data_IF_068942502499
#
_entry.id   IF_068942502499
#
_cell.length_a   1.000
_cell.length_b   1.000
_cell.length_c   1.000
_cell.angle_alpha   90.00
_cell.angle_beta   90.00
_cell.angle_gamma   90.00
#
_symmetry.space_group_name_H-M   'P 1'
#
loop_
_entity.id
_entity.type
_entity.pdbx_description
1 polymer ?
#
# COMPACT_ATOMS: atom_id res chain seq x y z
N UNK A 1 49.05 3.86 -33.46
CA UNK A 1 47.46 3.56 -33.71
C UNK A 1 46.79 2.84 -32.87
N UNK A 2 46.15 3.46 -32.12
CA UNK A 2 45.27 2.40 -31.31
C UNK A 2 43.49 3.39 -31.23
N UNK A 3 42.97 2.95 -31.81
CA UNK A 3 41.46 3.88 -32.12
C UNK A 3 40.96 3.44 -30.65
N UNK A 4 39.84 4.31 -30.27
CA UNK A 4 39.68 4.69 -29.09
C UNK A 4 37.89 4.19 -29.39
N UNK A 5 37.42 3.20 -28.46
CA UNK A 5 36.27 2.30 -28.10
C UNK A 5 35.80 4.12 -28.02
N UNK A 6 33.88 4.27 -28.54
CA UNK A 6 33.71 4.83 -27.95
C UNK A 6 32.65 4.75 -26.52
N UNK A 7 32.90 5.21 -25.35
CA UNK A 7 32.13 5.38 -24.59
C UNK A 7 30.76 5.65 -25.33
N UNK A 8 29.51 4.52 -24.87
CA UNK A 8 28.46 4.69 -25.22
C UNK A 8 28.16 5.16 -23.41
N UNK A 9 28.22 6.67 -23.17
CA UNK A 9 27.34 7.25 -22.09
C UNK A 9 25.79 6.84 -22.59
N UNK A 10 25.35 5.50 -22.13
CA UNK A 10 23.89 5.85 -22.14
C UNK A 10 23.19 6.60 -21.20
N UNK A 11 23.11 7.72 -21.98
CA UNK A 11 21.98 8.98 -21.86
C UNK A 11 20.80 8.05 -21.36
N UNK A 12 20.27 7.01 -20.63
CA UNK A 12 19.09 7.19 -19.68
C UNK A 12 18.99 8.47 -19.53
N UNK A 13 17.55 8.71 -20.83
CA UNK A 13 16.28 10.16 -20.34
C UNK A 13 16.81 10.96 -19.36
N UNK A 14 17.13 11.83 -19.01
CA UNK A 14 17.09 12.25 -17.25
C UNK A 14 15.14 12.00 -17.01
N UNK A 15 14.82 11.29 -16.26
CA UNK A 15 13.63 11.06 -15.41
C UNK A 15 13.31 12.57 -15.00
N UNK A 16 12.36 13.70 -16.12
CA UNK A 16 12.15 15.07 -15.91
C UNK A 16 11.52 15.61 -14.75
N UNK A 17 12.55 14.77 -13.50
CA UNK A 17 12.11 16.22 -12.32
C UNK A 17 12.37 17.47 -12.84
N UNK A 18 11.16 18.37 -12.70
CA UNK A 18 11.56 19.99 -12.87
C UNK A 18 12.31 20.71 -11.96
N UNK A 19 12.40 20.07 -10.71
CA UNK A 19 13.36 20.73 -9.65
C UNK A 19 14.23 19.41 -8.87
N UNK A 20 15.01 20.66 -7.75
CA UNK A 20 16.17 19.48 -7.39
C UNK A 20 15.37 17.91 -6.34
N UNK A 21 16.13 17.01 -6.50
CA UNK A 21 15.69 15.90 -5.32
C UNK A 21 15.66 16.75 -4.20
N UNK A 22 16.61 17.37 -3.19
CA UNK A 22 15.85 17.48 -2.49
C UNK A 22 14.73 18.20 -1.85
N UNK A 23 14.37 19.46 -3.24
CA UNK A 23 13.34 20.13 -3.33
C UNK A 23 12.18 18.89 -2.83
N UNK A 24 11.87 17.86 -4.13
CA UNK A 24 10.76 17.26 -3.60
C UNK A 24 11.44 16.40 -2.54
N UNK A 25 12.12 15.96 -2.07
CA UNK A 25 12.28 14.64 -0.60
C UNK A 25 11.76 15.62 0.35
N UNK A 26 11.79 17.58 0.46
CA UNK A 26 11.20 18.60 1.45
C UNK A 26 9.79 18.54 1.22
N UNK A 27 9.40 18.26 -0.10
CA UNK A 27 8.33 18.93 -0.14
C UNK A 27 6.98 17.15 0.10
N UNK A 28 7.40 16.48 0.06
CA UNK A 28 6.89 14.80 0.00
C UNK A 28 6.94 14.85 1.56
N UNK A 29 7.94 15.11 2.71
CA UNK A 29 7.98 14.97 3.67
C UNK A 29 6.87 16.13 4.30
N UNK A 30 6.89 17.47 3.81
CA UNK A 30 6.10 18.50 4.72
C UNK A 30 4.39 17.73 4.16
N UNK A 31 4.64 17.07 2.87
CA UNK A 31 2.94 16.76 2.20
C UNK A 31 2.45 15.37 3.86
N UNK A 32 3.27 14.10 3.63
CA UNK A 32 3.42 13.17 4.53
C UNK A 32 3.16 13.89 6.42
N UNK A 33 3.45 15.04 6.64
CA UNK A 33 2.90 15.52 7.51
C UNK A 33 1.80 15.83 7.72
N UNK A 34 1.30 16.78 6.64
CA UNK A 34 -0.15 17.17 6.62
C UNK A 34 -0.73 15.95 6.47
N UNK A 35 -0.26 14.68 5.84
CA UNK A 35 -1.40 13.64 5.69
C UNK A 35 -1.55 13.00 6.92
N UNK A 36 -0.85 12.41 8.11
CA UNK A 36 -0.48 12.57 9.09
C UNK A 36 -2.04 13.60 9.88
N UNK A 37 -2.12 14.34 9.66
CA UNK A 37 -3.00 14.97 10.43
C UNK A 37 -4.87 15.07 9.69
N UNK A 38 -4.49 14.15 8.70
CA UNK A 38 -5.96 13.95 8.58
C UNK A 38 -6.24 12.47 8.59
N UNK A 39 -5.69 11.78 9.54
CA UNK A 39 -5.98 10.43 9.72
C UNK A 39 -6.85 10.38 11.15
N UNK A 40 -7.78 9.88 11.10
CA UNK A 40 -8.50 9.65 12.43
C UNK A 40 -7.73 8.98 13.40
N UNK A 41 -8.50 9.35 14.59
CA UNK A 41 -7.52 7.98 15.91
C UNK A 41 -8.68 7.25 15.76
N UNK A 42 -8.91 5.85 15.16
CA UNK A 42 -9.64 5.16 15.09
C UNK A 42 -8.68 3.65 15.49
N UNK A 43 -9.22 2.80 15.79
CA UNK A 43 -8.28 1.63 16.16
C UNK A 43 -7.08 0.59 14.82
N UNK A 44 -7.35 0.96 13.78
CA UNK A 44 -6.91 0.48 12.90
C UNK A 44 -6.65 1.38 11.81
N UNK A 45 -7.53 2.63 11.70
CA UNK A 45 -7.03 3.53 10.10
C UNK A 45 -6.61 4.90 11.28
N UNK A 46 -5.06 4.90 11.21
CA UNK A 46 -4.96 5.62 12.59
C UNK A 46 -3.00 5.86 11.47
N UNK A 47 -2.57 7.26 12.27
CA UNK A 47 -1.29 7.57 11.35
C UNK A 47 -0.10 6.76 11.71
N UNK A 48 -0.61 5.63 12.69
CA UNK A 48 0.46 4.59 12.69
C UNK A 48 -0.01 3.44 11.61
N UNK A 49 -0.93 3.43 11.24
CA UNK A 49 -1.08 2.66 10.19
C UNK A 49 -0.39 3.18 8.57
N UNK A 50 -0.46 4.19 8.83
CA UNK A 50 -0.39 5.03 7.43
C UNK A 50 1.46 4.59 7.28
N UNK A 51 1.97 4.71 8.63
CA UNK A 51 3.53 4.36 8.60
C UNK A 51 4.26 3.23 8.50
N UNK A 52 2.72 2.67 9.02
CA UNK A 52 3.12 1.05 8.68
C UNK A 52 3.02 0.46 7.00
N UNK A 53 2.31 0.92 6.40
CA UNK A 53 1.84 0.93 5.17
C UNK A 53 3.06 1.91 3.92
N UNK A 54 3.51 2.40 4.59
CA UNK A 54 4.50 3.63 4.10
C UNK A 54 5.51 3.22 3.84
N UNK A 55 6.04 1.93 5.19
CA UNK A 55 7.13 1.03 5.49
C UNK A 55 7.05 0.03 4.96
N UNK A 56 5.94 -0.66 4.94
CA UNK A 56 5.68 -2.00 3.83
C UNK A 56 5.51 -1.65 1.98
N UNK A 57 5.45 -0.34 1.74
CA UNK A 57 5.84 -0.13 0.14
C UNK A 57 7.39 -0.18 -0.26
N UNK A 58 8.08 0.16 0.65
CA UNK A 58 9.62 0.71 0.64
C UNK A 58 10.21 -1.17 0.91
N UNK A 59 9.20 -2.06 1.44
CA UNK A 59 9.96 -3.26 1.97
C UNK A 59 9.76 -4.45 -0.01
N UNK A 60 8.32 -4.08 -0.04
CA UNK A 60 8.07 -4.03 -1.13
C UNK A 60 8.58 -4.14 -2.81
N UNK A 61 8.77 -2.80 -2.89
CA UNK A 61 10.14 -2.33 -3.81
C UNK A 61 11.33 -3.05 -3.80
N UNK A 62 11.57 -3.28 -2.95
CA UNK A 62 13.16 -4.22 -2.69
C UNK A 62 13.00 -5.44 -3.66
N UNK A 63 11.80 -6.11 -3.39
CA UNK A 63 11.49 -7.29 -3.34
C UNK A 63 11.16 -7.68 -5.48
N UNK A 64 10.94 -6.42 -6.28
CA UNK A 64 10.98 -6.06 -7.45
C UNK A 64 12.10 -6.64 -8.18
N UNK A 65 12.15 -7.44 -9.07
CA UNK A 65 13.77 -7.54 -9.99
C UNK A 65 14.27 -6.50 -10.67
N UNK A 66 15.78 -6.07 -10.16
CA UNK A 66 16.33 -4.74 -10.25
C UNK A 66 17.02 -4.81 -11.27
N UNK A 67 17.19 -5.99 -11.90
CA UNK A 67 17.71 -5.87 -13.51
C UNK A 67 16.85 -6.14 -14.49
N UNK A 68 15.81 -5.70 -14.40
CA UNK A 68 14.95 -5.76 -15.37
C UNK A 68 14.57 -4.66 -16.48
N UNK A 69 15.12 -4.20 -17.39
CA UNK A 69 14.65 -2.80 -18.21
C UNK A 69 13.81 -2.84 -18.99
N UNK A 70 12.32 -2.55 -19.19
CA UNK A 70 12.32 -1.04 -18.03
C UNK A 70 12.01 -1.60 -16.71
N UNK A 71 12.81 -1.11 -15.42
CA UNK A 71 12.06 -1.07 -14.43
C UNK A 71 10.75 -1.71 -13.76
N UNK A 72 9.85 -2.21 -13.24
CA UNK A 72 8.48 -2.67 -12.97
C UNK A 72 8.44 -1.28 -12.17
N UNK A 73 9.16 -0.47 -11.50
CA UNK A 73 9.11 0.73 -10.40
C UNK A 73 10.27 1.48 -10.26
N UNK A 74 10.48 2.46 -11.00
CA UNK A 74 11.67 3.36 -11.02
C UNK A 74 11.52 3.97 -10.09
N UNK A 75 13.19 4.65 -9.43
CA UNK A 75 13.58 5.88 -8.48
C UNK A 75 12.51 6.67 -7.95
N UNK A 76 12.08 7.58 -9.46
CA UNK A 76 11.22 7.99 -8.70
C UNK A 76 9.62 7.59 -8.42
N UNK A 77 9.21 7.18 -9.20
CA UNK A 77 7.96 6.25 -9.18
C UNK A 77 7.89 5.23 -7.43
N UNK A 78 9.04 5.09 -7.08
CA UNK A 78 8.94 4.90 -5.50
C UNK A 78 9.01 5.94 -4.44
N UNK A 79 9.41 7.06 -4.47
CA UNK A 79 9.25 8.56 -4.11
C UNK A 79 7.54 8.59 -4.38
N UNK A 80 6.67 8.57 -5.40
CA UNK A 80 5.85 8.91 -5.14
C UNK A 80 5.17 7.79 -4.21
N UNK A 81 5.16 6.69 -4.75
CA UNK A 81 4.28 5.43 -4.05
C UNK A 81 4.65 5.70 -2.70
N UNK A 82 5.22 6.31 -2.19
CA UNK A 82 5.44 6.25 -0.63
C UNK A 82 4.38 7.84 -0.31
N UNK A 83 4.56 8.58 -1.27
CA UNK A 83 3.64 9.59 -1.10
C UNK A 83 1.92 9.13 -1.27
N UNK A 84 1.83 8.52 -2.03
CA UNK A 84 0.70 7.53 -2.02
C UNK A 84 -0.47 7.22 -1.08
N UNK A 85 1.11 5.95 -0.68
CA UNK A 85 0.64 5.22 0.36
C UNK A 85 0.50 6.38 2.10
N UNK A 86 1.09 7.30 2.16
CA UNK A 86 1.13 8.27 3.14
C UNK A 86 -0.61 9.30 3.27
N UNK A 87 -0.94 8.95 1.90
CA UNK A 87 -2.23 9.75 1.64
C UNK A 87 -3.81 8.57 1.69
N UNK A 88 -3.64 7.25 1.69
CA UNK A 88 -4.50 6.32 0.95
C UNK A 88 -5.73 6.57 1.97
N UNK A 89 -5.57 6.52 2.86
CA UNK A 89 -6.70 6.88 4.22
C UNK A 89 -6.61 7.80 4.24
N UNK A 90 -6.54 8.86 3.94
CA UNK A 90 -6.05 10.38 4.74
C UNK A 90 -7.98 10.62 4.86
N UNK A 91 -8.30 11.72 6.07
CA UNK A 91 -9.46 11.85 5.92
C UNK A 91 -10.91 10.44 5.69
N UNK A 92 -9.99 9.75 6.33
CA UNK A 92 -11.66 7.93 6.33
C UNK A 92 -12.89 8.10 6.85
N UNK A 93 -12.18 9.22 8.30
CA UNK A 93 -13.53 9.59 8.80
C UNK A 93 -14.23 10.47 8.92
N UNK A 94 -13.69 11.41 7.83
CA UNK A 94 -14.00 12.16 7.97
C UNK A 94 -15.94 12.21 7.26
N UNK A 95 -16.76 13.32 7.71
CA UNK A 95 -18.24 13.25 6.83
C UNK A 95 -18.32 14.30 5.98
N UNK A 96 -17.41 14.82 5.51
CA UNK A 96 -17.29 14.90 4.04
C UNK A 96 -16.69 13.89 2.88
N UNK A 97 -16.33 12.77 3.46
CA UNK A 97 -15.92 11.41 2.51
C UNK A 97 -17.33 10.86 1.75
N UNK A 98 -18.44 10.90 2.84
CA UNK A 98 -19.53 10.57 2.12
C UNK A 98 -20.51 11.28 0.96
N UNK A 99 -19.77 12.01 0.15
CA UNK A 99 -19.78 12.81 -1.22
C UNK A 99 -19.18 12.06 -1.79
N UNK A 100 -18.21 11.49 -1.63
CA UNK A 100 -17.33 10.59 -2.72
C UNK A 100 -18.37 9.09 -2.89
N UNK A 101 -17.80 8.53 -4.22
CA UNK A 101 -18.01 6.94 -4.46
C UNK A 101 -17.51 6.18 -3.45
N UNK A 102 -15.96 6.37 -3.08
CA UNK A 102 -15.48 5.65 -1.93
C UNK A 102 -14.29 6.32 -0.83
N UNK A 103 -13.78 6.43 0.50
CA UNK A 103 -13.11 6.50 0.83
C UNK A 103 -11.42 7.02 0.31
N UNK A 104 -11.44 6.31 -0.69
CA UNK A 104 -10.14 6.17 -1.83
C UNK A 104 -10.38 7.62 -2.77
N UNK A 105 -11.72 7.71 -3.16
CA UNK A 105 -11.70 8.98 -3.75
C UNK A 105 -11.50 9.87 -2.92
N UNK A 106 -12.10 10.00 -1.53
CA UNK A 106 -11.80 11.40 -0.85
C UNK A 106 -10.07 11.49 -0.96
N UNK A 107 -9.55 10.41 0.01
CA UNK A 107 -8.36 10.61 0.12
C UNK A 107 -7.22 11.32 -1.21
N UNK A 108 -7.87 10.49 -2.26
CA UNK A 108 -7.29 11.04 -3.81
C UNK A 108 -7.61 12.83 -3.61
N UNK A 109 -8.71 13.27 -3.44
CA UNK A 109 -9.38 14.75 -3.45
C UNK A 109 -7.96 15.38 -2.66
N UNK A 110 -8.03 14.99 -1.46
CA UNK A 110 -7.18 15.74 -0.51
C UNK A 110 -5.92 15.44 -0.72
N UNK A 111 -5.31 14.86 -1.34
CA UNK A 111 -4.10 14.81 -1.93
C UNK A 111 -3.84 15.56 -2.95
N UNK A 112 -4.47 15.30 -3.71
CA UNK A 112 -4.65 16.62 -4.97
C UNK A 112 -4.64 17.68 -4.37
N UNK A 113 -5.44 18.02 -3.44
CA UNK A 113 -5.51 19.29 -3.30
C UNK A 113 -4.68 20.36 -2.12
N UNK A 114 -3.85 19.15 -1.67
CA UNK A 114 -2.33 19.42 -0.47
C UNK A 114 -1.51 19.43 -2.17
N UNK A 115 -1.36 18.74 -3.12
CA UNK A 115 0.05 18.91 -4.39
C UNK A 115 -0.47 20.49 -4.49
N UNK A 116 -1.69 20.99 -5.02
CA UNK A 116 -2.00 21.76 -5.64
C UNK A 116 -1.64 23.42 -4.55
N UNK A 117 -2.07 22.95 -3.82
CA UNK A 117 -2.01 24.36 -2.38
C UNK A 117 -0.22 24.41 -2.02
N UNK A 118 0.37 23.77 -2.32
CA UNK A 118 1.54 23.63 -1.26
C UNK A 118 2.51 23.65 -2.77
N UNK A 119 1.99 23.99 -3.92
CA UNK A 119 2.71 23.84 -5.30
C UNK A 119 3.77 23.18 -5.51
N UNK A 120 3.95 21.30 -5.21
CA UNK A 120 4.04 20.49 -5.22
C UNK A 120 4.30 20.36 -6.59
N UNK A 121 5.57 20.40 -7.80
CA UNK A 121 5.46 20.44 -9.05
C UNK A 121 5.60 18.93 -9.67
N UNK A 122 4.75 18.38 -9.58
CA UNK A 122 3.95 17.20 -10.20
C UNK A 122 3.29 17.08 -11.71
N UNK A 123 3.83 15.93 -12.23
CA UNK A 123 3.11 16.13 -13.82
C UNK A 123 1.79 15.42 -14.13
N UNK A 124 1.32 15.49 -15.13
CA UNK A 124 0.16 14.90 -15.18
C UNK A 124 0.27 13.31 -15.00
N UNK A 125 1.33 12.81 -15.63
CA UNK A 125 2.02 11.39 -15.00
C UNK A 125 1.92 10.78 -14.32
N UNK A 126 2.69 12.13 -13.36
CA UNK A 126 2.60 11.83 -11.77
C UNK A 126 1.10 11.69 -11.10
N UNK A 127 0.76 12.68 -11.20
CA UNK A 127 -0.24 12.63 -10.68
C UNK A 127 -1.42 11.53 -11.19
N UNK A 128 -1.25 10.81 -11.85
CA UNK A 128 -2.26 9.70 -12.92
C UNK A 128 -1.54 8.36 -11.78
N UNK A 129 -0.20 8.26 -11.82
CA UNK A 129 0.47 7.13 -11.23
C UNK A 129 -0.41 7.38 -9.42
N UNK A 130 -0.21 8.51 -8.85
CA UNK A 130 -0.72 8.34 -7.61
C UNK A 130 -1.86 8.23 -7.13
N UNK A 131 -3.08 8.28 -8.11
CA UNK A 131 -4.60 8.28 -8.16
C UNK A 131 -4.36 6.70 -8.62
N UNK A 132 -4.18 6.12 -9.24
CA UNK A 132 -3.89 4.64 -9.48
C UNK A 132 -3.43 3.50 -8.41
N UNK A 133 -2.66 4.64 -7.50
CA UNK A 133 -1.99 3.47 -6.53
C UNK A 133 -2.71 3.50 -5.12
N UNK A 134 -3.70 4.89 -5.05
CA UNK A 134 -4.42 5.08 -3.96
C UNK A 134 -6.05 4.15 -4.55
N UNK A 135 -6.06 4.49 -5.36
CA UNK A 135 -7.23 3.35 -5.84
C UNK A 135 -7.24 2.11 -6.01
N UNK A 136 -6.02 1.50 -6.02
CA UNK A 136 -5.85 0.14 -5.58
C UNK A 136 -5.75 -0.52 -4.68
N UNK A 137 -6.31 0.42 -3.22
CA UNK A 137 -6.62 -0.07 -1.90
C UNK A 137 -8.08 -0.08 -1.90
N UNK A 138 -8.80 0.08 -2.94
CA UNK A 138 -10.51 -0.36 -2.80
C UNK A 138 -10.41 -1.38 -2.84
N UNK A 139 -10.77 -1.53 -1.84
CA UNK A 139 -11.76 -3.37 -1.77
C UNK A 139 -12.68 -4.38 -2.57
N UNK A 140 -13.70 -3.45 -3.27
CA UNK A 140 -14.67 -3.88 -3.56
C UNK A 140 -14.87 -2.82 -4.73
N UNK A 141 -15.74 -3.80 -6.03
CA UNK A 141 -15.63 -4.90 -6.09
C UNK A 141 -14.23 -5.53 -6.34
N UNK A 142 -13.96 -6.39 -5.27
CA UNK A 142 -13.23 -6.87 -4.91
C UNK A 142 -12.10 -7.51 -6.28
N UNK A 143 -10.62 -6.69 -5.82
CA UNK A 143 -9.86 -7.23 -6.98
C UNK A 143 -9.32 -6.53 -7.98
N UNK A 144 -10.60 -6.16 -8.93
CA UNK A 144 -10.45 -5.33 -10.05
C UNK A 144 -9.88 -4.01 -10.64
N UNK A 145 -9.31 -3.43 -9.33
CA UNK A 145 -8.92 -1.73 -9.56
C UNK A 145 -7.16 -2.17 -9.61
N UNK A 146 -6.85 -3.37 -9.78
CA UNK A 146 -5.29 -3.15 -9.82
C UNK A 146 -4.34 -3.62 -11.14
N UNK A 147 -4.36 -3.10 -12.13
CA UNK A 147 -4.11 -3.63 -13.11
C UNK A 147 -2.79 -2.79 -13.45
N UNK A 148 -2.42 -1.90 -12.37
CA UNK A 148 -0.76 -1.44 -12.97
C UNK A 148 -0.17 -2.01 -11.50
N UNK A 149 1.42 -1.68 -11.57
CA UNK A 149 2.10 -2.05 -10.64
C UNK A 149 2.05 -1.23 -9.45
N UNK A 150 1.52 0.16 -9.56
CA UNK A 150 1.70 0.39 -8.19
C UNK A 150 0.44 0.26 -7.18
N UNK A 151 -0.47 0.05 -7.58
CA UNK A 151 -1.99 -0.07 -7.53
C UNK A 151 -1.96 -1.70 -6.67
N UNK A 152 -1.14 -2.68 -7.57
CA UNK A 152 -0.81 -3.96 -6.88
C UNK A 152 0.32 -3.81 -5.52
N UNK A 153 1.44 -2.88 -5.65
CA UNK A 153 2.23 -2.36 -4.37
C UNK A 153 1.49 -1.98 -3.60
N UNK A 154 0.28 -1.07 -3.72
CA UNK A 154 -0.02 -0.22 -2.42
C UNK A 154 -1.15 -0.99 -1.73
N UNK A 155 -1.44 -2.02 -2.57
CA UNK A 155 -2.76 -2.67 -1.80
C UNK A 155 -2.15 -3.78 -1.02
N UNK A 156 -0.97 -4.34 -1.62
CA UNK A 156 -0.46 -4.92 -0.70
C UNK A 156 0.50 -4.77 0.33
N UNK A 157 0.91 -3.17 0.42
CA UNK A 157 1.18 -2.46 1.68
C UNK A 157 0.03 -2.21 2.94
N UNK A 158 -0.69 -2.19 1.96
CA UNK A 158 -2.44 -1.62 2.73
C UNK A 158 -2.36 -3.14 4.34
N UNK A 159 -2.45 -4.14 2.95
CA UNK A 159 -2.91 -5.34 3.36
C UNK A 159 -1.29 -6.31 4.49
N UNK A 160 -0.20 -5.53 5.04
CA UNK A 160 1.03 -5.96 4.85
C UNK A 160 0.49 -7.15 6.35
N UNK A 161 0.36 -6.51 7.29
CA UNK A 161 -0.42 -7.40 8.59
C UNK A 161 -1.05 -8.64 8.04
N UNK A 162 -1.44 -8.95 7.01
CA UNK A 162 -2.17 -10.15 6.59
C UNK A 162 -0.45 -11.59 6.68
N UNK A 163 0.13 -10.81 6.33
CA UNK A 163 1.22 -11.85 6.19
C UNK A 163 2.49 -11.45 7.02
N UNK A 164 2.47 -10.92 8.17
CA UNK A 164 3.07 -10.92 9.67
C UNK A 164 2.64 -12.12 10.17
N UNK A 165 3.62 -11.98 11.11
CA UNK A 165 3.59 -13.12 12.11
C UNK A 165 2.54 -12.94 13.09
N UNK A 166 2.15 -13.66 13.83
CA UNK A 166 0.72 -14.49 13.81
C UNK A 166 0.45 -13.57 15.43
N UNK A 167 1.59 -12.69 16.08
CA UNK A 167 1.02 -11.82 16.98
C UNK A 167 0.54 -10.29 16.41
N UNK A 168 1.24 -9.77 14.93
CA UNK A 168 0.94 -8.64 14.68
C UNK A 168 -0.61 -8.83 13.77
N UNK A 169 -0.72 -10.00 12.81
CA UNK A 169 -1.89 -10.40 12.40
C UNK A 169 -2.97 -10.24 13.10
N UNK A 170 -2.95 -10.99 13.96
CA UNK A 170 -4.10 -10.93 15.62
C UNK A 170 -4.31 -9.43 15.63
N UNK A 171 -3.92 -8.66 16.33
CA UNK A 171 -4.07 -7.44 16.56
C UNK A 171 -4.35 -6.95 15.37
N UNK A 172 -4.24 -6.74 14.25
CA UNK A 172 -4.42 -6.11 13.52
C UNK A 172 -5.89 -6.33 12.91
N UNK A 173 -6.07 -7.51 13.03
CA UNK A 173 -7.99 -8.69 12.91
C UNK A 173 -8.59 -7.93 13.76
N UNK A 174 -8.26 -7.81 15.19
CA UNK A 174 -8.62 -7.13 16.06
C UNK A 174 -9.23 -5.74 16.16
N UNK A 175 -8.61 -4.96 15.69
CA UNK A 175 -8.17 -3.79 15.38
C UNK A 175 -9.46 -3.40 14.46
N UNK A 176 -9.36 -3.80 13.19
CA UNK A 176 -9.67 -3.80 11.88
C UNK A 176 -11.75 -4.27 12.22
N UNK A 177 -11.56 -5.48 12.93
CA UNK A 177 -13.27 -5.82 13.68
C UNK A 177 -13.68 -5.19 14.74
N UNK A 178 -12.75 -4.34 15.55
CA UNK A 178 -13.38 -3.12 16.26
C UNK A 178 -13.95 -2.06 15.66
N UNK A 179 -13.42 -1.91 14.54
CA UNK A 179 -13.17 -0.76 13.64
C UNK A 179 -14.30 -0.39 12.83
N UNK A 180 -14.28 -1.48 11.86
CA UNK A 180 -14.94 -1.91 10.77
C UNK A 180 -15.66 -2.42 10.88
N UNK A 181 -16.62 -4.04 11.58
CA UNK A 181 -17.49 -4.50 11.96
C UNK A 181 -17.92 -5.02 13.33
N UNK A 182 -17.97 -3.66 14.11
CA UNK A 182 -18.30 -3.73 15.61
C UNK A 182 -19.17 -4.54 16.11
N UNK A 183 -20.32 -4.35 15.13
CA UNK A 183 -21.30 -5.16 15.64
C UNK A 183 -21.55 -6.58 15.11
N UNK A 184 -20.61 -7.47 14.48
CA UNK A 184 -20.25 -8.88 14.39
C UNK A 184 -19.60 -9.33 15.46
N UNK A 185 -20.09 -10.82 16.14
CA UNK A 185 -19.39 -12.00 17.13
C UNK A 185 -18.00 -11.85 16.49
N UNK A 186 -17.30 -12.15 17.40
CA UNK A 186 -16.03 -12.49 16.84
C UNK A 186 -15.68 -13.91 16.20
N UNK A 187 -16.65 -14.88 16.36
CA UNK A 187 -16.46 -16.01 16.12
C UNK A 187 -17.19 -16.49 14.57
N UNK A 188 -18.11 -15.05 14.39
CA UNK A 188 -18.63 -14.63 12.91
C UNK A 188 -17.98 -13.59 11.80
N UNK A 189 -16.72 -13.03 12.79
CA UNK A 189 -15.83 -12.25 11.84
C UNK A 189 -14.48 -13.10 11.74
N UNK A 190 -14.10 -14.26 12.48
CA UNK A 190 -13.17 -15.26 12.12
C UNK A 190 -13.30 -16.04 11.31
N UNK A 191 -14.83 -16.28 10.87
CA UNK A 191 -15.33 -16.91 10.09
C UNK A 191 -15.16 -15.83 8.28
N UNK A 192 -15.55 -14.92 8.51
CA UNK A 192 -15.28 -13.61 7.54
C UNK A 192 -13.97 -13.87 6.98
N UNK A 193 -12.66 -13.41 8.00
CA UNK A 193 -11.56 -13.74 7.62
C UNK A 193 -11.05 -14.99 7.20
N UNK A 194 -11.65 -16.07 7.66
CA UNK A 194 -11.40 -17.54 6.66
C UNK A 194 -12.50 -17.50 6.11
N UNK A 195 -13.09 -16.96 5.27
CA UNK A 195 -14.18 -16.70 3.99
C UNK A 195 -12.51 -15.89 3.08
N UNK A 196 -12.41 -14.78 3.61
CA UNK A 196 -11.66 -14.01 2.48
C UNK A 196 -9.59 -14.33 2.29
N UNK A 197 -9.42 -14.83 3.47
CA UNK A 197 -8.15 -15.49 3.10
C UNK A 197 -7.85 -16.50 1.94
N UNK A 198 -8.84 -17.13 1.83
CA UNK A 198 -8.42 -17.55 0.12
C UNK A 198 -8.67 -16.88 -0.82
N UNK A 199 -9.28 -16.00 -0.65
CA UNK A 199 -9.30 -15.19 -1.69
C UNK A 199 -8.17 -14.21 -2.16
N UNK A 200 -7.75 -14.11 -1.03
CA UNK A 200 -6.96 -12.95 -1.05
C UNK A 200 -5.14 -13.84 -1.33
N UNK A 201 -5.02 -14.62 -0.88
CA UNK A 201 -4.52 -16.07 -1.31
C UNK A 201 -4.28 -16.03 -2.89
N UNK A 202 -5.17 -16.01 -3.52
CA UNK A 202 -5.22 -16.13 -4.71
C UNK A 202 -4.91 -14.71 -5.61
N UNK A 203 -5.31 -13.75 -4.68
CA UNK A 203 -4.92 -12.65 -5.24
C UNK A 203 -3.25 -12.07 -5.47
N UNK A 204 -2.79 -12.12 -4.03
CA UNK A 204 -1.25 -12.03 -3.62
C UNK A 204 -0.61 -12.68 -4.68
N UNK A 205 -0.82 -14.07 -4.87
CA UNK A 205 -0.22 -15.22 -6.01
C UNK A 205 -0.14 -14.13 -7.20
N UNK A 206 -1.56 -13.98 -7.70
CA UNK A 206 -1.43 -13.22 -8.97
C UNK A 206 -0.94 -12.21 -9.08
N UNK A 207 -1.11 -11.57 -8.44
CA UNK A 207 -0.64 -9.70 -8.38
C UNK A 207 1.16 -10.11 -7.97
N UNK A 208 1.76 -10.40 -7.19
CA UNK A 208 3.36 -11.12 -7.05
C UNK A 208 4.13 -11.72 -8.41
N UNK A 209 3.26 -12.48 -8.59
CA UNK A 209 3.97 -13.11 -10.21
C UNK A 209 3.56 -12.19 -11.47
N UNK A 210 2.69 -11.27 -11.40
CA UNK A 210 2.72 -10.46 -12.52
C UNK A 210 3.91 -9.51 -12.19
N UNK A 211 4.46 -9.34 -10.87
CA UNK A 211 5.65 -8.19 -10.67
C UNK A 211 6.47 -8.92 -10.88
N UNK A 212 6.69 -9.79 -10.91
CA UNK A 212 8.08 -10.41 -11.03
C UNK A 212 8.38 -11.23 -9.96
N UNK A 213 7.92 -10.88 -8.62
CA UNK A 213 8.56 -11.33 -7.41
C UNK A 213 8.95 -12.53 -7.48
N UNK A 214 9.79 -12.90 -6.78
CA UNK A 214 10.52 -14.30 -6.46
C UNK A 214 9.46 -15.17 -6.23
N UNK A 215 9.73 -16.64 -6.32
CA UNK A 215 8.31 -17.71 -6.36
C UNK A 215 9.00 -18.34 -4.65
N UNK A 216 9.77 -17.87 -4.27
CA UNK A 216 10.45 -18.34 -2.85
C UNK A 216 9.77 -17.16 -1.75
N UNK A 217 9.66 -15.92 -2.38
CA UNK A 217 9.32 -14.52 -1.48
C UNK A 217 7.67 -15.36 -1.53
N UNK A 218 7.13 -15.30 -2.77
CA UNK A 218 5.72 -15.47 -3.30
C UNK A 218 5.09 -16.92 -1.98
N UNK A 219 5.74 -18.16 -2.40
CA UNK A 219 5.94 -19.39 -1.41
C UNK A 219 5.60 -19.05 0.06
N UNK A 220 6.16 -17.95 0.66
CA UNK A 220 6.92 -18.27 2.24
C UNK A 220 5.47 -17.03 2.51
N UNK A 221 4.68 -16.35 1.88
CA UNK A 221 3.87 -15.30 2.28
C UNK A 221 2.69 -16.24 1.81
N UNK A 222 2.33 -17.05 0.77
CA UNK A 222 0.98 -18.22 1.15
C UNK A 222 1.65 -18.99 2.04
N UNK A 223 2.25 -19.31 2.46
CA UNK A 223 2.70 -20.40 3.77
C UNK A 223 2.43 -19.40 5.16
N UNK A 224 2.74 -18.75 4.94
CA UNK A 224 2.14 -17.47 5.90
C UNK A 224 0.78 -17.15 6.43
N UNK A 225 0.34 -17.18 5.51
CA UNK A 225 -1.80 -17.29 5.23
C UNK A 225 -2.15 -18.12 5.23
N UNK A 226 -1.87 -19.55 5.14
CA UNK A 226 -2.49 -20.71 5.42
C UNK A 226 -2.34 -20.74 6.62
N UNK A 227 -1.33 -20.69 7.37
CA UNK A 227 -0.54 -20.96 9.06
C UNK A 227 -1.66 -20.17 9.49
N UNK A 228 -2.04 -18.86 8.98
CA UNK A 228 -2.99 -18.13 9.71
C UNK A 228 -4.26 -18.48 9.37
N UNK A 229 -4.83 -18.77 8.63
CA UNK A 229 -6.19 -19.36 8.09
C UNK A 229 -6.31 -20.66 8.99
N UNK A 230 -4.73 -21.52 9.49
CA UNK A 230 -5.78 -22.84 10.39
C UNK A 230 -5.57 -22.88 11.32
N UNK A 231 -5.53 -21.13 12.21
CA UNK A 231 -5.24 -21.03 13.74
C UNK A 231 -6.83 -19.87 13.45
N UNK A 232 -7.16 -19.37 13.14
CA UNK A 232 -8.41 -18.94 12.82
C UNK A 232 -9.26 -19.75 12.80
N UNK A 233 -9.20 -20.50 12.61
CA UNK A 233 -10.68 -21.70 12.57
C UNK A 233 -10.33 -22.53 13.10
N UNK A 234 -9.37 -22.53 14.48
CA UNK A 234 -9.45 -23.10 15.67
C UNK A 234 -10.39 -22.43 16.16
N UNK A 235 -11.01 -21.36 15.93
CA UNK A 235 -12.25 -20.59 16.88
C UNK A 235 -11.51 -20.07 18.52
N UNK A 236 -10.35 -20.07 18.47
CA UNK A 236 -9.71 -20.20 19.99
C UNK A 236 -8.99 -18.26 19.66
N UNK A 237 -9.55 -17.49 20.78
CA UNK A 237 -8.51 -16.44 20.89
C UNK A 237 -7.20 -16.92 21.65
N UNK A 238 -6.33 -16.77 21.62
CA UNK A 238 -4.70 -16.98 21.81
C UNK A 238 -4.49 -16.05 22.99
N UNK A 239 -5.23 -14.67 23.17
CA UNK A 239 -5.06 -13.80 24.59
C UNK A 239 -6.43 -14.15 24.95
N UNK A 240 -6.90 -15.18 26.12
CA UNK A 240 -7.87 -14.95 27.24
C UNK A 240 -7.99 -13.79 27.83
N UNK A 241 -9.28 -12.96 27.59
CA UNK A 241 -9.33 -11.57 28.18
C UNK A 241 -8.78 -12.46 29.81
N UNK A 242 -7.67 -11.24 30.30
CA UNK A 242 -7.60 -11.17 31.94
C UNK A 242 -9.21 -11.06 31.86
N UNK A 243 -9.57 -11.56 33.19
CA UNK A 243 -11.36 -11.26 33.60
C UNK A 243 -10.85 -10.43 34.66
#
# INVERSE_FOLDING_TARGET
MFDKFPNSQVDSAPESISQSKEHYTKAFEGSVDRASERYPELPYHHPGHMKDVMEAVGELVKLLPDDSYPRVITPWQEDLLALAAAWHDAGFDDKAARAYPTKEEYAIALMKEDIKSNKIDLTNHDIAFLDRAIRGTIMVPALKQRDTPEAKLLHHADMAYMTADWETFWHGAEAFHHEEHPDMSWEDFQQFEADFLPIYMESLKNDFQSLGIAEDEIKKRLDTLESHLKRIMKKANPWPSSA
#
